data_IF_609033321089
#
_entry.id   IF_609033321089
#
_cell.length_a   1.000
_cell.length_b   1.000
_cell.length_c   1.000
_cell.angle_alpha   90.00
_cell.angle_beta   90.00
_cell.angle_gamma   90.00
#
_symmetry.space_group_name_H-M   'P 1'
#
loop_
_entity.id
_entity.type
_entity.pdbx_description
1 polymer ?
#
# COMPACT_ATOMS: atom_id res chain seq x y z
N UNK A 1 -62.12 -8.28 -4.95
CA UNK A 1 -62.22 -6.81 -4.57
C UNK A 1 -61.22 -5.76 -5.56
N UNK A 2 -61.77 -5.65 -6.37
CA UNK A 2 -61.66 -4.94 -7.65
C UNK A 2 -61.74 -3.55 -7.56
N UNK A 3 -60.76 -2.88 -8.15
CA UNK A 3 -61.06 -1.29 -8.20
C UNK A 3 -61.31 -1.31 -9.80
N UNK A 4 -62.37 -0.69 -9.97
CA UNK A 4 -62.78 0.13 -11.54
C UNK A 4 -62.79 1.95 -11.35
N UNK A 5 -62.54 2.72 -11.88
CA UNK A 5 -62.28 3.99 -11.68
C UNK A 5 -62.03 4.12 -10.51
N UNK A 6 -63.21 4.71 -9.25
CA UNK A 6 -63.06 5.75 -8.22
C UNK A 6 -63.64 4.69 -7.03
N UNK A 7 -64.17 3.39 -7.91
CA UNK A 7 -65.25 2.79 -6.99
C UNK A 7 -64.44 1.30 -6.49
N UNK A 8 -65.05 0.30 -5.40
CA UNK A 8 -64.38 -0.64 -4.87
C UNK A 8 -65.55 -1.45 -5.47
N UNK A 9 -65.33 -2.30 -5.79
CA UNK A 9 -66.44 -3.40 -6.09
C UNK A 9 -66.34 -5.29 -5.42
N UNK A 10 -66.81 -5.56 -4.74
CA UNK A 10 -67.26 -7.06 -4.57
C UNK A 10 -67.80 -8.17 -5.08
N UNK A 11 -67.25 -9.20 -5.35
CA UNK A 11 -67.91 -10.30 -6.06
C UNK A 11 -67.91 -11.58 -5.62
N UNK A 12 -67.85 -12.51 -5.41
CA UNK A 12 -67.91 -13.74 -4.82
C UNK A 12 -68.50 -15.00 -6.25
N UNK A 13 -67.79 -16.13 -6.73
CA UNK A 13 -68.03 -16.57 -7.51
C UNK A 13 -67.61 -18.02 -7.05
N UNK A 14 -68.43 -19.64 -6.68
CA UNK A 14 -68.05 -20.79 -6.39
C UNK A 14 -66.89 -21.04 -7.06
N UNK A 15 -66.79 -20.68 -8.25
CA UNK A 15 -65.38 -21.45 -9.26
C UNK A 15 -64.52 -20.42 -9.25
N UNK A 16 -64.41 -19.84 -8.21
CA UNK A 16 -63.06 -18.22 -8.13
C UNK A 16 -62.11 -19.17 -7.59
N UNK A 17 -61.99 -20.11 -6.46
CA UNK A 17 -61.08 -20.55 -5.87
C UNK A 17 -60.93 -21.80 -6.83
N UNK A 18 -61.42 -22.32 -7.54
CA UNK A 18 -60.98 -23.60 -8.00
C UNK A 18 -60.20 -22.68 -9.40
N UNK A 19 -60.57 -21.60 -9.90
CA UNK A 19 -59.72 -21.12 -11.06
C UNK A 19 -58.27 -21.04 -10.23
N UNK A 20 -58.44 -19.64 -8.98
CA UNK A 20 -57.00 -19.47 -8.66
C UNK A 20 -56.25 -20.92 -8.35
N UNK A 21 -56.80 -21.82 -8.30
CA UNK A 21 -55.87 -22.97 -8.07
C UNK A 21 -55.10 -23.62 -9.41
N UNK A 22 -56.18 -23.65 -10.39
CA UNK A 22 -56.15 -24.03 -12.03
C UNK A 22 -54.76 -22.87 -12.23
N UNK A 23 -54.90 -21.97 -12.20
CA UNK A 23 -53.89 -20.50 -12.99
C UNK A 23 -52.21 -21.06 -12.00
N UNK A 24 -52.76 -21.32 -10.56
CA UNK A 24 -51.16 -21.61 -9.87
C UNK A 24 -50.74 -22.81 -10.52
N UNK A 25 -51.51 -23.77 -10.76
CA UNK A 25 -50.80 -25.12 -11.77
C UNK A 25 -49.82 -24.60 -13.09
N UNK A 26 -51.15 -23.48 -13.81
CA UNK A 26 -50.31 -23.57 -14.68
C UNK A 26 -48.73 -22.63 -14.97
N UNK A 27 -48.77 -21.45 -13.81
CA UNK A 27 -47.94 -20.98 -13.35
C UNK A 27 -46.37 -21.75 -13.12
N UNK A 28 -46.92 -22.64 -12.35
CA UNK A 28 -45.92 -23.45 -11.43
C UNK A 28 -45.51 -24.71 -12.64
N UNK A 29 -46.05 -25.23 -13.10
CA UNK A 29 -45.48 -25.75 -14.55
C UNK A 29 -45.03 -24.93 -15.62
N UNK A 30 -45.38 -23.61 -16.46
CA UNK A 30 -44.14 -22.74 -16.75
C UNK A 30 -42.62 -22.69 -16.07
N UNK A 31 -43.06 -22.30 -14.90
CA UNK A 31 -42.22 -22.51 -13.89
C UNK A 31 -40.76 -23.22 -14.13
N UNK A 32 -41.44 -24.47 -13.55
CA UNK A 32 -40.97 -26.21 -13.65
C UNK A 32 -40.54 -26.25 -15.18
N UNK A 33 -40.99 -25.99 -16.07
CA UNK A 33 -40.64 -25.80 -17.47
C UNK A 33 -39.12 -24.92 -17.64
N UNK A 34 -39.34 -23.62 -17.64
CA UNK A 34 -37.94 -23.11 -17.07
C UNK A 34 -37.26 -23.44 -16.68
N UNK A 35 -37.34 -23.75 -15.20
CA UNK A 35 -36.15 -24.16 -14.61
C UNK A 35 -35.41 -25.48 -14.90
N UNK A 36 -36.20 -26.21 -15.72
CA UNK A 36 -35.66 -27.21 -16.43
C UNK A 36 -34.55 -27.27 -17.24
N UNK A 37 -35.37 -26.21 -18.50
CA UNK A 37 -34.33 -26.26 -19.67
C UNK A 37 -33.06 -25.04 -19.04
N UNK A 38 -33.04 -24.15 -17.79
CA UNK A 38 -32.03 -23.84 -17.48
C UNK A 38 -31.42 -24.68 -16.90
N UNK A 39 -31.76 -25.27 -16.07
CA UNK A 39 -30.85 -26.64 -15.30
C UNK A 39 -29.73 -27.32 -16.97
N UNK A 40 -30.49 -27.74 -18.07
CA UNK A 40 -29.92 -28.42 -19.03
C UNK A 40 -29.06 -27.68 -19.84
N UNK A 41 -29.40 -26.27 -19.67
CA UNK A 41 -28.43 -25.33 -20.75
C UNK A 41 -26.82 -25.08 -19.18
N UNK A 42 -27.44 -25.07 -18.28
CA UNK A 42 -26.04 -25.19 -16.95
C UNK A 42 -25.40 -26.34 -17.26
N UNK A 43 -26.02 -27.69 -17.33
CA UNK A 43 -25.58 -28.74 -17.24
C UNK A 43 -24.73 -29.17 -18.81
N UNK A 44 -25.01 -28.63 -19.33
CA UNK A 44 -24.06 -28.44 -21.02
C UNK A 44 -22.91 -27.41 -20.85
N UNK A 45 -23.23 -25.78 -20.39
CA UNK A 45 -21.88 -25.27 -19.88
C UNK A 45 -21.44 -25.79 -18.70
N UNK A 46 -21.39 -26.34 -17.91
CA UNK A 46 -20.41 -27.52 -16.85
C UNK A 46 -19.69 -28.50 -17.71
N UNK A 47 -20.38 -29.48 -18.43
CA UNK A 47 -19.62 -30.11 -19.53
C UNK A 47 -18.54 -29.52 -20.40
N UNK A 48 -19.03 -28.50 -21.13
CA UNK A 48 -18.27 -27.85 -22.10
C UNK A 48 -16.93 -27.42 -20.92
N UNK A 49 -17.27 -26.79 -19.91
CA UNK A 49 -16.11 -25.79 -19.09
C UNK A 49 -15.23 -27.26 -18.48
N UNK A 50 -15.91 -28.53 -18.42
CA UNK A 50 -14.96 -29.78 -17.58
C UNK A 50 -14.02 -30.07 -18.85
N UNK A 51 -14.47 -30.53 -20.18
CA UNK A 51 -13.79 -30.82 -21.51
C UNK A 51 -12.08 -29.77 -21.66
N UNK A 52 -12.47 -28.62 -21.29
CA UNK A 52 -11.54 -27.19 -21.56
C UNK A 52 -10.60 -27.87 -20.53
N UNK A 53 -11.30 -27.38 -19.23
CA UNK A 53 -10.25 -27.57 -17.72
C UNK A 53 -10.50 -29.35 -17.29
N UNK A 54 -9.50 -30.42 -18.19
CA UNK A 54 -9.42 -31.38 -17.96
C UNK A 54 -8.00 -31.34 -16.80
N UNK A 55 -8.56 -32.19 -15.41
CA UNK A 55 -7.38 -32.21 -15.09
C UNK A 55 -6.45 -33.00 -15.07
N UNK A 56 -4.91 -32.61 -15.48
CA UNK A 56 -3.99 -32.99 -15.63
C UNK A 56 -2.72 -32.63 -14.85
N UNK A 57 -1.59 -33.66 -14.29
CA UNK A 57 -0.62 -33.27 -13.64
C UNK A 57 0.13 -31.85 -14.02
N UNK A 58 0.11 -31.81 -15.48
CA UNK A 58 0.47 -30.73 -15.59
C UNK A 58 -0.05 -29.17 -15.57
N UNK A 59 -1.17 -29.26 -15.36
CA UNK A 59 -2.35 -28.20 -14.98
C UNK A 59 -2.06 -28.07 -13.42
N UNK A 60 -1.94 -29.16 -12.83
CA UNK A 60 -1.86 -28.76 -11.00
C UNK A 60 -0.58 -28.49 -10.67
N UNK A 61 0.59 -29.00 -12.16
CA UNK A 61 1.92 -28.35 -11.88
C UNK A 61 1.65 -26.68 -11.88
N UNK A 62 1.10 -26.77 -12.84
CA UNK A 62 1.37 -24.81 -13.56
C UNK A 62 0.25 -23.99 -12.63
N UNK A 63 -0.39 -24.76 -11.92
CA UNK A 63 -1.49 -23.88 -10.96
C UNK A 63 -0.48 -23.30 -9.83
N UNK A 64 -0.18 -24.51 -9.41
CA UNK A 64 1.26 -24.86 -8.17
C UNK A 64 2.22 -23.63 -8.55
N UNK A 65 2.80 -23.55 -9.24
CA UNK A 65 3.88 -22.40 -10.35
C UNK A 65 3.35 -21.34 -10.34
N UNK A 66 1.62 -20.57 -10.37
CA UNK A 66 1.38 -19.15 -10.52
C UNK A 66 1.30 -19.22 -8.70
N UNK A 67 0.40 -19.90 -8.45
CA UNK A 67 0.64 -19.46 -6.64
C UNK A 67 1.85 -19.26 -6.24
N UNK A 68 3.11 -19.91 -6.51
CA UNK A 68 4.50 -19.49 -6.15
C UNK A 68 4.81 -18.19 -6.29
N UNK A 69 4.33 -18.47 -8.00
CA UNK A 69 4.90 -16.72 -8.37
C UNK A 69 4.10 -15.68 -7.91
N UNK A 70 2.91 -15.90 -8.01
CA UNK A 70 1.98 -14.72 -7.11
C UNK A 70 2.80 -14.60 -5.68
N UNK A 71 3.00 -15.37 -4.86
CA UNK A 71 4.00 -15.22 -3.71
C UNK A 71 4.78 -14.38 -3.95
N UNK A 72 5.77 -14.45 -4.92
CA UNK A 72 7.03 -14.11 -4.44
C UNK A 72 6.92 -12.29 -5.42
N UNK A 73 5.98 -12.58 -6.27
CA UNK A 73 5.22 -11.41 -6.35
C UNK A 73 5.41 -10.11 -5.48
N UNK A 74 3.89 -10.03 -4.72
CA UNK A 74 3.87 -9.95 -3.65
C UNK A 74 4.69 -9.39 -2.44
N UNK A 75 5.35 -10.29 -2.55
CA UNK A 75 7.01 -10.20 -1.35
C UNK A 75 8.14 -9.07 -1.93
N UNK A 76 8.08 -9.29 -3.51
CA UNK A 76 9.21 -8.01 -4.17
C UNK A 76 8.20 -6.88 -4.17
N UNK A 77 7.49 -7.25 -4.53
CA UNK A 77 6.21 -5.63 -4.33
C UNK A 77 6.39 -5.03 -2.77
N UNK A 78 6.20 -5.71 -1.74
CA UNK A 78 6.59 -5.24 -0.16
C UNK A 78 7.89 -4.61 -0.38
N UNK A 79 8.85 -5.39 0.00
CA UNK A 79 9.83 -4.67 -0.64
C UNK A 79 10.32 -3.75 -1.42
N UNK A 80 9.91 -3.27 -2.59
CA UNK A 80 10.03 -2.56 -3.57
C UNK A 80 9.69 -1.25 -2.65
N UNK A 81 8.17 -1.43 -2.20
CA UNK A 81 7.64 0.05 -1.54
C UNK A 81 8.50 0.03 -0.30
N UNK A 82 9.75 -0.61 0.47
CA UNK A 82 10.41 0.05 1.17
C UNK A 82 11.76 0.92 0.56
N UNK A 83 12.09 0.57 -0.41
CA UNK A 83 13.14 1.21 -1.04
C UNK A 83 12.44 2.49 -2.25
N UNK A 84 11.09 2.64 -2.04
CA UNK A 84 10.74 3.84 -3.18
C UNK A 84 11.11 5.11 -2.77
N UNK A 85 11.72 5.46 -1.90
CA UNK A 85 12.18 6.99 -1.38
C UNK A 85 13.53 6.21 -1.65
N UNK A 86 14.45 5.60 -2.03
CA UNK A 86 15.90 4.84 -1.58
C UNK A 86 16.19 5.42 -3.62
N UNK A 87 16.36 6.68 -3.68
CA UNK A 87 16.38 6.96 -5.18
C UNK A 87 18.49 7.19 -4.83
N UNK A 88 18.97 6.36 -5.89
CA UNK A 88 20.29 6.10 -5.49
C UNK A 88 21.15 7.25 -6.01
N UNK A 89 19.72 8.38 -7.07
CA UNK A 89 20.91 9.55 -7.22
C UNK A 89 20.70 10.43 -6.36
N UNK A 90 19.69 10.77 -5.35
CA UNK A 90 19.67 11.50 -4.46
C UNK A 90 20.47 10.92 -3.98
N UNK A 91 20.30 9.24 -2.98
CA UNK A 91 21.36 9.25 -1.66
C UNK A 91 22.62 9.42 -2.07
N UNK A 92 23.29 9.62 -3.88
CA UNK A 92 24.73 10.08 -4.20
C UNK A 92 24.76 11.55 -3.83
N UNK A 93 23.68 12.33 -4.35
CA UNK A 93 23.71 13.56 -3.90
C UNK A 93 23.75 13.96 -2.41
N UNK A 94 23.31 13.32 -1.69
CA UNK A 94 23.16 13.43 0.02
C UNK A 94 24.64 13.19 0.27
N UNK A 95 24.99 12.02 -0.18
CA UNK A 95 26.12 11.60 0.31
C UNK A 95 27.43 12.86 0.19
N UNK A 96 27.65 12.84 -0.84
CA UNK A 96 28.33 14.44 -1.22
C UNK A 96 28.53 15.55 -1.14
N UNK A 97 27.11 15.99 -0.53
CA UNK A 97 26.75 17.09 0.24
C UNK A 97 27.24 17.10 1.70
N UNK A 98 26.44 16.00 2.15
CA UNK A 98 27.30 15.44 3.76
C UNK A 98 28.70 15.39 3.88
N UNK A 99 29.15 14.96 2.50
CA UNK A 99 30.76 14.98 2.63
C UNK A 99 31.64 16.83 2.36
N UNK A 100 30.75 17.34 1.81
CA UNK A 100 31.19 18.84 1.22
C UNK A 100 30.77 19.50 3.14
N UNK A 101 29.77 19.36 3.23
CA UNK A 101 29.14 19.85 4.55
C UNK A 101 30.43 19.67 5.94
N UNK A 102 30.80 18.12 5.70
CA UNK A 102 31.70 17.67 7.22
C UNK A 102 33.07 18.31 6.69
N UNK A 103 33.68 18.03 5.65
CA UNK A 103 34.72 18.82 5.05
C UNK A 103 34.57 20.46 5.70
N UNK A 104 33.36 21.47 5.50
CA UNK A 104 33.66 22.48 5.69
C UNK A 104 32.99 22.96 7.18
N UNK A 105 32.27 21.84 7.67
CA UNK A 105 32.52 22.07 9.06
C UNK A 105 33.83 21.65 9.77
N UNK A 106 34.85 20.88 9.08
CA UNK A 106 35.97 20.13 9.21
C UNK A 106 37.20 21.45 8.86
N UNK A 107 36.60 21.78 8.29
CA UNK A 107 37.57 22.99 7.59
C UNK A 107 37.18 24.05 8.68
N UNK A 108 36.58 24.44 9.61
CA UNK A 108 36.26 25.51 9.78
C UNK A 108 36.14 24.78 11.54
N UNK A 109 36.96 23.24 11.76
CA UNK A 109 37.19 22.58 12.81
C UNK A 109 38.57 21.99 13.08
N UNK A 110 38.77 21.19 12.03
CA UNK A 110 39.83 20.67 11.85
C UNK A 110 40.98 20.85 11.27
N UNK A 111 42.30 20.89 11.95
CA UNK A 111 43.32 20.45 11.18
C UNK A 111 43.26 21.16 9.35
N UNK A 112 43.62 22.28 8.99
CA UNK A 112 45.23 23.27 9.33
C UNK A 112 44.54 24.57 10.17
N UNK A 113 43.59 24.91 10.19
CA UNK A 113 43.21 26.32 10.02
C UNK A 113 41.79 27.03 11.09
N UNK A 114 41.44 26.37 11.85
CA UNK A 114 40.21 26.95 12.97
C UNK A 114 40.46 26.10 14.45
N UNK A 115 40.73 24.73 14.68
CA UNK A 115 41.53 24.57 15.90
C UNK A 115 42.65 25.83 16.11
N UNK A 116 43.19 26.33 14.66
CA UNK A 116 44.07 27.49 15.10
C UNK A 116 42.99 28.55 15.46
N UNK A 117 42.36 29.04 14.89
CA UNK A 117 41.69 30.38 14.54
C UNK A 117 40.87 30.65 15.89
N UNK A 118 39.83 29.99 16.08
CA UNK A 118 39.03 29.79 17.34
C UNK A 118 39.89 29.78 18.62
N UNK A 119 41.01 28.91 19.17
CA UNK A 119 42.21 28.57 19.69
C UNK A 119 43.63 29.35 19.88
N UNK A 120 43.70 30.40 18.46
CA UNK A 120 44.39 31.25 18.39
C UNK A 120 43.89 32.52 18.49
N UNK A 121 42.41 32.80 18.12
CA UNK A 121 41.78 34.21 18.61
C UNK A 121 41.67 33.65 20.61
N UNK A 122 41.57 32.46 20.86
CA UNK A 122 41.46 32.27 22.40
C UNK A 122 43.07 32.36 22.63
N UNK A 123 43.81 32.29 22.44
CA UNK A 123 45.33 32.38 23.02
C UNK A 123 45.59 33.57 23.09
N UNK A 124 45.32 34.94 21.50
CA UNK A 124 45.86 36.24 21.55
C UNK A 124 44.73 36.81 22.62
N UNK A 125 43.74 36.81 22.62
CA UNK A 125 42.82 36.92 23.58
C UNK A 125 43.49 37.25 24.91
N UNK A 126 43.67 35.91 25.62
CA UNK A 126 44.64 35.63 27.06
C UNK A 126 46.06 36.20 26.87
N UNK A 127 47.05 35.97 26.21
CA UNK A 127 47.88 36.56 26.30
C UNK A 127 48.14 37.78 26.00
N UNK A 128 47.41 38.93 25.02
CA UNK A 128 47.45 39.94 24.84
C UNK A 128 46.92 41.03 25.48
N UNK A 129 45.14 40.58 25.75
CA UNK A 129 44.22 41.10 26.60
C UNK A 129 43.94 40.40 28.23
N UNK A 130 44.56 38.96 28.73
CA UNK A 130 45.26 38.68 29.74
C UNK A 130 43.26 38.15 30.27
N UNK A 131 42.16 37.76 29.03
CA UNK A 131 40.73 37.12 29.16
C UNK A 131 41.16 35.92 29.54
N UNK A 132 40.29 35.31 30.38
CA UNK A 132 40.31 34.16 30.91
C UNK A 132 39.76 32.94 29.82
N UNK A 133 40.56 31.78 29.81
CA UNK A 133 39.92 30.82 28.52
C UNK A 133 38.64 30.51 28.78
N UNK A 134 38.28 30.37 30.17
CA UNK A 134 37.05 29.85 30.71
C UNK A 134 35.70 30.96 30.48
N UNK A 135 36.17 31.85 30.76
CA UNK A 135 35.50 33.28 29.96
C UNK A 135 34.81 33.25 28.38
N UNK A 136 36.35 33.62 27.71
CA UNK A 136 36.10 33.18 26.05
C UNK A 136 35.21 32.04 25.79
N UNK A 137 35.67 30.91 26.97
CA UNK A 137 34.84 29.66 26.03
C UNK A 137 33.24 30.12 26.28
N UNK A 138 32.99 30.52 27.65
CA UNK A 138 31.67 30.83 28.16
C UNK A 138 30.61 31.88 27.43
N UNK A 139 31.46 33.27 26.79
CA UNK A 139 31.02 34.14 25.95
C UNK A 139 30.75 33.66 24.59
N UNK A 140 31.44 33.05 24.39
CA UNK A 140 31.31 32.42 22.80
C UNK A 140 30.61 30.85 22.37
N UNK A 141 30.23 30.33 23.75
CA UNK A 141 29.54 28.74 23.46
C UNK A 141 30.01 27.85 23.62
N UNK A 142 31.24 27.72 23.68
CA UNK A 142 32.54 26.81 23.53
C UNK A 142 32.59 25.60 24.42
N UNK A 143 31.94 24.68 24.46
CA UNK A 143 31.63 23.04 25.15
C UNK A 143 33.07 22.77 25.26
N UNK A 144 33.55 22.06 26.58
CA UNK A 144 34.83 20.76 26.84
C UNK A 144 34.81 20.15 25.72
N UNK A 145 33.67 19.33 25.48
CA UNK A 145 33.34 17.96 24.22
C UNK A 145 33.86 18.79 23.03
N UNK A 146 33.95 19.92 22.78
CA UNK A 146 33.97 20.34 21.43
C UNK A 146 35.20 19.49 20.49
N UNK A 147 34.87 18.90 19.43
CA UNK A 147 36.19 18.50 18.90
C UNK A 147 35.01 18.42 17.52
N UNK A 148 36.17 17.33 16.36
CA UNK A 148 35.72 17.57 15.01
C UNK A 148 34.48 16.10 14.47
N UNK A 149 34.00 16.39 13.65
CA UNK A 149 33.17 15.24 13.40
C UNK A 149 34.19 14.13 12.44
N UNK A 150 33.67 12.87 12.99
CA UNK A 150 34.34 11.87 12.45
C UNK A 150 33.65 11.30 11.39
#
# INVERSE_FOLDING_TARGET
MEKIGGSNYFWSYPSAAAQTKRNKISELQEAIAALEEKNTALDGEIANAKSVREPSDMRLEILSHVERAILVQKANEEELLRFRECDPTVLRAKDKAARAAKEAANRWTGMESLHNNIFTIQSHCVDKFGIERSEFNRNFGISDEFDNIQ
#
